data_IF_382312757849
#
_entry.id   IF_382312757849
#
_cell.length_a   1.000
_cell.length_b   1.000
_cell.length_c   1.000
_cell.angle_alpha   90.00
_cell.angle_beta   90.00
_cell.angle_gamma   90.00
#
_symmetry.space_group_name_H-M   'P 1'
#
loop_
_entity.id
_entity.type
_entity.pdbx_description
1 polymer ?
#
# COMPACT_ATOMS: atom_id res chain seq x y z
N UNK A 1 -47.90 18.34 -35.29
CA UNK A 1 -46.53 17.88 -35.79
C UNK A 1 -45.70 18.88 -35.21
N UNK A 2 -44.98 17.89 -33.74
CA UNK A 2 -43.92 18.34 -33.45
C UNK A 2 -43.63 18.24 -32.04
N UNK A 3 -43.61 16.66 -31.80
CA UNK A 3 -42.28 16.00 -31.24
C UNK A 3 -41.23 16.76 -29.96
N UNK A 4 -41.48 16.28 -28.93
CA UNK A 4 -40.81 15.18 -28.05
C UNK A 4 -39.11 15.59 -27.96
N UNK A 5 -38.90 16.77 -27.60
CA UNK A 5 -37.40 16.82 -27.75
C UNK A 5 -36.94 17.61 -26.23
N UNK A 6 -37.85 18.03 -25.21
CA UNK A 6 -37.70 18.52 -24.24
C UNK A 6 -37.41 17.40 -22.85
N UNK A 7 -36.96 16.21 -22.96
CA UNK A 7 -37.01 15.51 -22.02
C UNK A 7 -35.24 14.71 -21.73
N UNK A 8 -34.73 15.03 -23.19
CA UNK A 8 -33.12 14.11 -23.01
C UNK A 8 -32.32 14.42 -22.57
N UNK A 9 -31.93 16.18 -22.70
CA UNK A 9 -30.92 16.37 -21.87
C UNK A 9 -30.72 17.02 -20.16
N UNK A 10 -31.57 16.24 -19.96
CA UNK A 10 -30.78 16.33 -18.42
C UNK A 10 -30.45 15.53 -17.66
N UNK A 11 -30.58 14.50 -18.22
CA UNK A 11 -30.20 12.82 -17.96
C UNK A 11 -28.25 13.12 -18.07
N UNK A 12 -28.20 13.43 -19.24
CA UNK A 12 -26.55 13.63 -20.16
C UNK A 12 -25.54 14.32 -19.08
N UNK A 13 -26.59 15.14 -17.86
CA UNK A 13 -24.88 15.68 -17.05
C UNK A 13 -24.56 15.37 -15.81
N UNK A 14 -25.27 13.96 -15.26
CA UNK A 14 -24.91 13.76 -14.35
C UNK A 14 -24.13 12.55 -13.84
N UNK A 15 -23.61 12.29 -15.31
CA UNK A 15 -22.61 10.78 -15.77
C UNK A 15 -21.32 11.48 -15.62
N UNK A 16 -21.03 12.99 -16.07
CA UNK A 16 -20.01 13.38 -15.73
C UNK A 16 -18.86 13.47 -14.80
N UNK A 17 -19.51 13.33 -13.62
CA UNK A 17 -18.81 13.52 -12.05
C UNK A 17 -18.08 12.37 -11.52
N UNK A 18 -18.16 11.37 -11.72
CA UNK A 18 -18.12 10.05 -11.54
C UNK A 18 -16.80 9.15 -11.65
N UNK A 19 -16.09 9.90 -12.32
CA UNK A 19 -14.77 9.42 -13.06
C UNK A 19 -13.35 9.70 -12.74
N UNK A 20 -13.27 10.60 -12.05
CA UNK A 20 -12.07 11.45 -11.37
C UNK A 20 -11.68 11.19 -10.02
N UNK A 21 -11.37 10.24 -9.36
CA UNK A 21 -10.27 9.95 -8.82
C UNK A 21 -9.30 8.60 -8.87
N UNK A 22 -9.22 8.49 -9.77
CA UNK A 22 -7.97 6.97 -10.00
C UNK A 22 -6.50 7.49 -10.20
N UNK A 23 -6.52 8.78 -10.21
CA UNK A 23 -4.72 9.39 -10.51
C UNK A 23 -3.99 9.66 -8.94
N UNK A 24 -5.09 9.83 -8.02
CA UNK A 24 -4.23 10.28 -6.78
C UNK A 24 -3.58 9.19 -5.94
N UNK A 25 -3.13 7.61 -7.40
CA UNK A 25 -2.60 6.48 -6.07
C UNK A 25 -1.46 6.11 -7.16
N UNK A 26 -0.79 7.08 -7.75
CA UNK A 26 0.50 6.93 -8.37
C UNK A 26 1.81 7.76 -7.12
N UNK A 27 1.52 6.76 -5.85
CA UNK A 27 3.08 7.10 -5.18
C UNK A 27 3.78 6.68 -5.71
N UNK A 28 5.13 6.91 -5.70
CA UNK A 28 6.33 6.35 -6.37
C UNK A 28 6.25 5.21 -5.87
N UNK A 29 6.32 3.52 -6.74
CA UNK A 29 6.50 2.42 -6.16
C UNK A 29 7.61 2.41 -6.20
N UNK A 30 8.34 1.97 -4.73
CA UNK A 30 9.80 1.83 -3.92
C UNK A 30 9.51 0.43 -4.15
N UNK A 31 9.99 -0.08 -5.17
CA UNK A 31 10.50 -1.48 -5.43
C UNK A 31 10.69 -2.40 -4.38
N UNK A 32 9.92 -3.57 -3.60
CA UNK A 32 10.05 -3.61 -2.70
C UNK A 32 11.24 -5.08 -2.78
N UNK A 33 12.27 -5.09 -3.12
CA UNK A 33 13.66 -5.93 -2.69
C UNK A 33 13.82 -6.08 -1.73
N UNK A 34 13.88 -7.59 -1.44
CA UNK A 34 14.40 -8.08 -0.23
C UNK A 34 15.48 -7.18 0.40
N UNK A 35 16.99 -7.17 -0.27
CA UNK A 35 18.30 -6.82 -0.27
C UNK A 35 18.21 -5.29 0.08
N UNK A 36 17.74 -4.53 -0.48
CA UNK A 36 17.04 -2.89 -0.10
C UNK A 36 16.61 -2.83 1.12
N UNK A 37 15.47 -3.74 1.22
CA UNK A 37 14.97 -3.61 2.48
C UNK A 37 15.53 -4.03 4.23
N UNK A 38 16.33 -5.17 4.08
CA UNK A 38 17.00 -5.48 4.87
C UNK A 38 18.60 -4.35 4.78
N UNK A 39 18.91 -3.72 3.99
CA UNK A 39 19.87 -2.87 4.06
C UNK A 39 19.04 -1.38 4.35
N UNK A 40 18.52 -0.81 4.55
CA UNK A 40 17.56 0.26 4.46
C UNK A 40 16.84 0.20 6.38
N UNK A 41 16.44 -1.00 6.24
CA UNK A 41 15.89 -1.31 7.69
C UNK A 41 17.22 -1.84 9.20
N UNK A 42 18.16 -1.97 8.67
CA UNK A 42 19.58 -2.45 9.51
C UNK A 42 19.32 -3.83 9.70
N UNK A 43 18.73 -4.79 9.16
CA UNK A 43 18.66 -6.05 9.59
C UNK A 43 20.01 -6.77 9.98
N UNK A 44 19.44 -7.30 11.58
CA UNK A 44 21.42 -7.52 11.80
C UNK A 44 21.51 -9.26 11.80
N UNK A 45 20.22 -9.98 12.42
CA UNK A 45 20.23 -11.20 12.69
C UNK A 45 19.43 -12.43 11.45
N UNK A 46 19.57 -13.33 11.19
CA UNK A 46 19.18 -14.40 10.18
C UNK A 46 17.65 -14.31 10.18
N UNK A 47 17.06 -14.29 11.74
CA UNK A 47 15.86 -14.00 11.78
C UNK A 47 15.13 -12.88 11.41
N UNK A 48 16.04 -11.44 11.74
CA UNK A 48 15.26 -10.29 11.11
C UNK A 48 15.60 -10.04 9.14
N UNK A 49 16.23 -11.11 9.03
CA UNK A 49 16.19 -10.98 7.48
C UNK A 49 15.24 -11.75 6.84
N UNK A 50 14.90 -13.01 7.82
CA UNK A 50 13.77 -14.12 7.38
C UNK A 50 12.57 -13.80 7.27
N UNK A 51 12.20 -12.68 8.43
CA UNK A 51 11.11 -11.48 8.18
C UNK A 51 10.61 -11.31 7.35
N UNK A 52 11.60 -10.30 6.85
CA UNK A 52 11.74 -9.31 5.80
C UNK A 52 10.83 -10.28 4.19
N UNK A 53 12.28 -11.76 4.15
CA UNK A 53 11.55 -12.45 3.00
C UNK A 53 10.07 -13.36 3.21
N UNK A 54 9.68 -13.36 4.23
CA UNK A 54 8.36 -13.71 5.08
C UNK A 54 7.16 -12.38 4.64
N UNK A 55 7.34 -11.69 4.90
CA UNK A 55 6.72 -10.35 4.31
C UNK A 55 6.68 -10.32 3.40
N UNK A 56 7.74 -9.82 1.96
CA UNK A 56 7.96 -9.75 1.02
C UNK A 56 6.55 -11.02 -0.05
N UNK A 57 6.94 -12.31 0.29
CA UNK A 57 6.38 -13.82 0.30
C UNK A 57 4.89 -13.11 0.37
N UNK A 58 4.75 -12.89 1.34
CA UNK A 58 2.95 -12.52 1.66
C UNK A 58 2.41 -11.43 0.61
N UNK A 59 3.52 -10.25 0.08
CA UNK A 59 2.80 -9.05 -0.50
C UNK A 59 2.75 -9.69 -1.81
N UNK A 60 3.86 -10.84 -1.93
CA UNK A 60 3.65 -11.47 -3.71
C UNK A 60 2.48 -12.26 -3.57
N UNK A 61 1.94 -12.77 -2.74
CA UNK A 61 0.86 -13.93 -2.09
C UNK A 61 -0.17 -12.87 -2.41
N UNK A 62 -0.32 -11.82 -2.47
CA UNK A 62 -1.56 -11.02 -2.09
C UNK A 62 -2.32 -11.54 -0.67
N UNK A 63 -1.25 -11.68 0.54
CA UNK A 63 -2.04 -11.86 1.58
C UNK A 63 -1.77 -10.72 2.56
N UNK A 64 -0.97 -9.65 1.56
CA UNK A 64 -0.53 -8.62 2.25
C UNK A 64 -0.07 -7.35 1.75
N UNK A 65 -1.24 -6.11 1.68
CA UNK A 65 -1.26 -5.08 0.63
C UNK A 65 0.22 -4.50 0.52
N UNK A 66 0.46 -4.66 -0.69
CA UNK A 66 1.61 -3.97 -1.10
C UNK A 66 1.76 -2.54 -0.68
N UNK A 67 0.81 -1.83 -0.80
CA UNK A 67 0.66 -0.55 -0.33
C UNK A 67 1.47 -0.25 0.95
N UNK A 68 0.38 -1.00 1.62
CA UNK A 68 0.58 -0.99 3.35
C UNK A 68 2.21 -1.21 3.96
N UNK A 69 2.81 -2.50 3.28
CA UNK A 69 3.91 -2.24 3.57
C UNK A 69 4.74 -1.45 3.00
N UNK A 70 4.72 -1.03 2.04
CA UNK A 70 5.29 0.13 1.26
C UNK A 70 5.13 1.55 2.38
N UNK A 71 4.32 1.93 2.90
CA UNK A 71 4.15 3.35 3.87
C UNK A 71 5.44 2.67 4.61
N UNK A 72 5.12 1.85 5.35
CA UNK A 72 5.17 1.21 6.77
C UNK A 72 6.97 1.24 6.81
N UNK A 73 7.14 0.49 5.47
CA UNK A 73 8.96 0.53 5.08
C UNK A 73 9.37 2.14 4.90
N UNK A 74 8.75 2.92 4.12
CA UNK A 74 9.36 4.53 4.25
C UNK A 74 9.31 5.38 5.40
N UNK A 75 8.24 5.22 6.38
CA UNK A 75 8.12 5.43 7.80
C UNK A 75 9.60 4.99 8.52
N UNK A 76 9.68 3.82 8.26
CA UNK A 76 10.50 2.79 9.49
C UNK A 76 12.43 3.26 8.85
N UNK A 77 12.24 2.98 7.54
CA UNK A 77 13.46 3.40 7.13
C UNK A 77 14.59 5.44 7.59
N UNK A 78 13.19 5.85 7.84
CA UNK A 78 13.56 7.24 8.61
C UNK A 78 14.29 7.21 9.88
N UNK A 79 13.63 5.88 10.46
CA UNK A 79 13.82 6.00 12.36
C UNK A 79 15.62 6.10 12.60
N UNK A 80 16.46 6.94 13.81
CA UNK A 80 17.63 6.65 13.78
C UNK A 80 17.73 5.70 14.46
N UNK A 81 17.07 4.64 15.32
CA UNK A 81 17.52 3.66 15.60
C UNK A 81 16.65 2.54 15.67
N UNK A 82 16.91 1.08 15.59
CA UNK A 82 15.72 -0.01 15.74
C UNK A 82 15.02 -0.08 14.26
N UNK A 83 15.48 0.24 13.04
CA UNK A 83 14.19 0.57 12.27
C UNK A 83 13.47 -0.68 11.92
N UNK A 84 14.34 -1.35 11.74
CA UNK A 84 13.53 -2.95 11.60
C UNK A 84 12.38 -3.20 12.56
N UNK A 85 12.90 -2.94 13.92
CA UNK A 85 11.81 -3.08 15.75
C UNK A 85 10.22 -2.07 15.14
N UNK A 86 10.73 -0.87 14.39
CA UNK A 86 9.62 0.09 14.27
C UNK A 86 9.03 -0.74 13.15
N UNK A 87 9.63 -1.11 12.72
CA UNK A 87 8.97 -1.77 10.68
C UNK A 87 8.00 -2.70 11.26
N UNK A 88 8.59 -3.63 12.12
CA UNK A 88 7.53 -4.77 12.08
C UNK A 88 6.66 -4.59 13.19
N UNK A 89 6.90 -3.70 14.34
CA UNK A 89 6.18 -3.21 15.00
C UNK A 89 4.66 -2.64 14.63
N UNK A 90 5.37 -1.70 13.39
CA UNK A 90 3.97 -0.41 12.57
C UNK A 90 3.27 -1.62 11.63
N UNK A 91 3.55 -2.52 11.54
CA UNK A 91 3.33 -3.49 9.88
C UNK A 91 2.39 -4.37 10.75
N UNK A 92 2.55 -4.94 12.11
CA UNK A 92 1.32 -5.82 13.05
C UNK A 92 0.59 -4.99 13.40
N UNK A 93 0.73 -3.53 13.82
CA UNK A 93 -0.71 -2.91 14.02
C UNK A 93 -1.41 -2.54 13.19
N UNK A 94 -1.02 -1.72 11.91
CA UNK A 94 -1.65 -1.61 10.65
C UNK A 94 -2.42 -2.50 10.10
N UNK A 95 -1.55 -3.75 10.03
CA UNK A 95 -1.83 -4.99 8.97
C UNK A 95 -3.35 -5.59 10.09
N UNK A 96 -3.21 -5.21 11.37
CA UNK A 96 -3.96 -6.03 12.17
C UNK A 96 -5.31 -4.59 12.35
N UNK A 97 -5.29 -3.31 12.21
CA UNK A 97 -6.13 -2.28 11.59
C UNK A 97 -6.95 -2.65 10.27
N UNK A 98 -6.38 -3.12 9.38
CA UNK A 98 -7.01 -3.48 8.57
C UNK A 98 -7.29 -4.80 8.01
N UNK A 99 -7.58 -5.57 8.92
CA UNK A 99 -7.92 -6.94 8.92
C UNK A 99 -6.48 -8.25 8.45
N UNK A 100 -5.55 -7.43 8.08
CA UNK A 100 -5.08 -8.59 7.63
C UNK A 100 -3.77 -9.08 8.97
N UNK A 101 -3.07 -10.05 8.71
CA UNK A 101 -2.37 -10.80 9.59
C UNK A 101 -0.96 -11.02 9.02
N UNK A 102 -0.31 -10.00 9.48
CA UNK A 102 1.26 -9.48 9.79
C UNK A 102 1.94 -11.28 10.37
N UNK A 103 2.87 -10.99 9.36
CA UNK A 103 3.72 -12.42 10.08
C UNK A 103 4.73 -11.90 11.52
#
# INVERSE_FOLDING_TARGET
MRRWILGCCLVLGLVLFGAQTAEANRAPRIQLDAETMKAALRTETPEEQGYIDEVLRRVRTGQLPRRLVESVFWWARHKPAHRFQYFRQALRIQAARLGFSAP
#
